data_IF_601116446453
#
_entry.id   IF_601116446453
#
_cell.length_a   1.000
_cell.length_b   1.000
_cell.length_c   1.000
_cell.angle_alpha   90.00
_cell.angle_beta   90.00
_cell.angle_gamma   90.00
#
_symmetry.space_group_name_H-M   'P 1'
#
loop_
_entity.id
_entity.type
_entity.pdbx_description
1 polymer ?
#
# COMPACT_ATOMS: atom_id res chain seq x y z
N UNK A 1 13.97 -0.76 20.83
CA UNK A 1 12.62 -1.14 22.09
C UNK A 1 11.73 -1.02 20.47
N UNK A 2 11.16 -2.28 20.08
CA UNK A 2 10.01 -2.52 19.16
C UNK A 2 8.70 -1.06 19.55
N UNK A 3 8.56 -0.92 18.24
CA UNK A 3 7.70 0.32 18.54
C UNK A 3 6.35 0.33 17.38
N UNK A 4 5.09 -0.45 17.64
CA UNK A 4 4.54 -1.42 17.32
C UNK A 4 3.27 -0.60 16.91
N UNK A 5 2.92 0.61 17.85
CA UNK A 5 1.80 1.55 17.61
C UNK A 5 1.47 2.13 16.71
N UNK A 6 1.32 1.75 15.42
CA UNK A 6 1.19 2.98 14.42
C UNK A 6 -0.14 2.67 14.05
N UNK A 7 -1.13 3.58 13.98
CA UNK A 7 -2.03 3.56 13.39
C UNK A 7 -2.27 3.22 12.45
N UNK A 8 -3.64 2.64 11.80
CA UNK A 8 -3.68 1.88 10.04
C UNK A 8 -4.15 2.86 9.42
N UNK A 9 -3.45 2.67 7.99
CA UNK A 9 -4.30 3.78 6.99
C UNK A 9 -5.62 3.54 6.76
N UNK A 10 -6.19 4.36 6.46
CA UNK A 10 -7.70 4.45 6.62
C UNK A 10 -8.35 5.52 5.54
N UNK A 11 -7.66 6.28 5.06
CA UNK A 11 -8.03 7.67 4.17
C UNK A 11 -9.55 8.02 4.51
N UNK A 12 -9.80 7.78 5.56
CA UNK A 12 -10.94 8.62 6.59
C UNK A 12 -11.21 10.11 6.34
N UNK A 13 -11.97 10.58 6.08
CA UNK A 13 -12.18 12.28 6.62
C UNK A 13 -11.45 12.60 8.20
N UNK A 14 -10.28 13.31 7.78
CA UNK A 14 -9.63 13.58 9.00
C UNK A 14 -8.53 12.35 9.88
N UNK A 15 -8.68 10.96 9.51
CA UNK A 15 -8.21 9.83 9.51
C UNK A 15 -6.93 9.69 9.13
N UNK A 16 -5.92 8.68 9.34
CA UNK A 16 -4.41 8.31 9.01
C UNK A 16 -4.46 8.25 7.42
N UNK A 17 -3.50 8.79 6.72
CA UNK A 17 -3.39 8.87 5.52
C UNK A 17 -3.86 9.61 4.79
N UNK A 18 -5.13 10.46 5.21
CA UNK A 18 -5.90 11.30 4.45
C UNK A 18 -5.35 12.73 3.94
N UNK A 19 -4.39 13.16 4.70
CA UNK A 19 -3.91 14.57 4.50
C UNK A 19 -2.66 13.90 4.55
N UNK A 20 -1.72 12.92 3.80
CA UNK A 20 -0.48 12.61 3.92
C UNK A 20 -0.31 13.00 2.00
N UNK A 21 1.13 13.41 1.88
CA UNK A 21 1.79 13.91 0.72
C UNK A 21 1.97 12.31 0.17
N UNK A 22 0.82 12.30 -0.75
CA UNK A 22 1.04 10.90 -1.43
C UNK A 22 1.72 11.23 -2.81
N UNK A 23 2.32 10.87 -3.50
CA UNK A 23 2.89 10.44 -4.52
C UNK A 23 3.14 9.77 -5.72
N UNK A 24 2.58 10.05 -6.74
CA UNK A 24 2.26 8.31 -7.14
C UNK A 24 3.59 8.44 -8.50
N UNK A 25 4.00 7.00 -8.54
CA UNK A 25 5.58 7.23 -9.34
C UNK A 25 5.28 6.34 -10.45
N UNK A 26 6.36 6.38 -11.81
CA UNK A 26 6.44 5.02 -12.75
C UNK A 26 4.99 4.73 -13.11
N UNK A 27 3.93 5.55 -13.13
CA UNK A 27 2.79 5.38 -13.93
C UNK A 27 2.52 6.21 -15.48
N UNK A 28 3.62 6.60 -15.97
CA UNK A 28 3.36 7.28 -17.38
C UNK A 28 3.90 8.97 -17.02
N UNK A 29 2.31 9.38 -16.44
CA UNK A 29 1.66 10.65 -15.93
C UNK A 29 1.47 10.51 -14.68
N UNK A 30 1.84 10.01 -13.99
CA UNK A 30 2.20 10.23 -12.71
C UNK A 30 0.60 10.89 -12.09
N UNK A 31 -0.65 10.20 -12.06
CA UNK A 31 -1.60 10.97 -11.88
C UNK A 31 -1.49 11.02 -10.24
N UNK A 32 -2.13 11.63 -9.24
CA UNK A 32 -2.34 11.80 -7.87
C UNK A 32 -3.08 10.43 -7.58
N UNK A 33 -3.06 9.96 -6.56
CA UNK A 33 -3.68 9.47 -5.49
C UNK A 33 -4.87 9.73 -5.62
N UNK A 34 -6.02 9.33 -5.48
CA UNK A 34 -7.42 9.78 -5.46
C UNK A 34 -7.87 9.08 -3.89
N UNK A 35 -8.67 9.88 -3.56
CA UNK A 35 -9.71 9.14 -2.40
C UNK A 35 -11.42 9.20 -2.59
N UNK A 36 -11.48 8.36 -2.39
CA UNK A 36 -13.29 8.38 -3.14
C UNK A 36 -14.14 7.27 -2.26
N UNK A 37 -15.42 7.92 -2.24
CA UNK A 37 -16.37 6.95 -1.25
C UNK A 37 -16.25 5.16 -1.54
N UNK A 38 -16.44 4.69 -0.68
CA UNK A 38 -15.84 3.04 -0.76
C UNK A 38 -17.09 2.50 -2.56
N UNK A 39 -16.82 2.07 -2.70
CA UNK A 39 -17.77 1.71 -4.66
C UNK A 39 -18.52 0.51 -3.64
N UNK A 40 -18.18 -0.21 -2.82
CA UNK A 40 -19.24 -1.49 -1.75
C UNK A 40 -18.00 -1.20 -0.36
N UNK A 41 -18.86 -0.60 0.25
CA UNK A 41 -18.93 -0.50 1.53
C UNK A 41 -19.92 -1.54 2.39
N UNK A 42 -19.66 -2.70 2.06
CA UNK A 42 -19.98 -4.20 2.60
C UNK A 42 -18.73 -5.36 3.00
N UNK A 43 -19.25 -6.17 3.92
CA UNK A 43 -18.52 -7.58 3.41
C UNK A 43 -17.38 -7.23 4.56
N UNK A 44 -16.01 -7.39 3.94
CA UNK A 44 -14.68 -7.03 4.81
C UNK A 44 -14.37 -5.70 5.03
N UNK A 45 -14.73 -4.70 4.20
CA UNK A 45 -14.95 -3.60 3.82
C UNK A 45 -15.64 -2.55 3.83
N UNK A 46 -16.32 -2.06 5.46
CA UNK A 46 -17.54 -1.25 5.63
C UNK A 46 -17.08 0.04 5.97
N UNK A 47 -15.57 0.45 5.35
CA UNK A 47 -15.23 1.93 5.50
C UNK A 47 -15.89 2.99 4.39
N UNK A 48 -15.89 3.96 4.91
CA UNK A 48 -16.59 5.09 4.28
C UNK A 48 -15.24 5.21 2.78
N UNK A 49 -14.22 5.46 3.16
CA UNK A 49 -13.59 6.04 1.86
C UNK A 49 -12.00 5.00 1.86
N UNK A 50 -11.81 5.38 0.33
CA UNK A 50 -10.98 4.29 0.24
C UNK A 50 -9.84 4.79 -0.41
N UNK A 51 -8.41 4.48 -0.99
CA UNK A 51 -7.86 5.10 -2.19
C UNK A 51 -8.14 4.03 -3.63
N UNK A 52 -7.69 4.91 -4.54
CA UNK A 52 -8.39 4.55 -5.97
C UNK A 52 -6.92 5.06 -6.71
N UNK A 53 -6.23 3.90 -7.12
CA UNK A 53 -5.69 3.75 -8.12
C UNK A 53 -5.30 3.47 -9.51
N UNK A 54 -5.45 4.30 -10.23
CA UNK A 54 -5.41 3.94 -12.11
C UNK A 54 -4.16 3.65 -12.27
N UNK A 55 -3.92 2.15 -12.71
CA UNK A 55 -2.34 2.03 -13.56
C UNK A 55 -2.80 2.16 -14.68
N UNK A 56 -1.87 2.48 -15.14
CA UNK A 56 -1.73 3.04 -17.34
C UNK A 56 -1.42 1.67 -17.48
N UNK A 57 -2.05 2.02 -18.58
CA UNK A 57 -1.22 0.24 -19.64
C UNK A 57 0.00 0.53 -19.89
N UNK A 58 0.23 2.26 -20.50
CA UNK A 58 1.65 2.58 -21.04
C UNK A 58 3.02 2.24 -19.58
N UNK A 59 1.82 2.54 -17.96
CA UNK A 59 2.73 2.88 -16.87
C UNK A 59 3.81 1.81 -16.84
N UNK A 60 4.89 1.80 -15.68
CA UNK A 60 5.97 0.71 -15.64
C UNK A 60 4.69 -0.40 -14.62
N UNK A 61 5.77 -1.78 -15.24
CA UNK A 61 4.73 -2.44 -14.09
C UNK A 61 4.50 -2.54 -12.87
N UNK A 62 5.29 -1.55 -11.89
CA UNK A 62 5.89 -1.46 -10.79
C UNK A 62 5.26 0.11 -10.72
N UNK A 63 4.33 0.44 -11.42
CA UNK A 63 3.66 1.61 -10.85
C UNK A 63 2.86 1.98 -9.78
N UNK A 64 2.79 2.87 -8.90
CA UNK A 64 3.17 2.90 -7.48
C UNK A 64 2.65 4.02 -6.64
N UNK A 65 2.12 4.70 -5.67
CA UNK A 65 2.24 5.34 -4.54
C UNK A 65 2.98 5.21 -3.73
N UNK A 66 3.90 6.47 -3.13
CA UNK A 66 4.36 6.34 -1.52
C UNK A 66 4.08 7.85 -0.17
N UNK A 67 3.49 7.41 0.59
CA UNK A 67 3.78 8.34 1.53
C UNK A 67 4.11 7.97 2.74
N UNK A 68 4.28 8.98 3.81
CA UNK A 68 4.73 9.04 5.00
C UNK A 68 3.96 10.39 6.08
N UNK A 69 4.37 10.19 7.28
CA UNK A 69 3.75 11.03 7.98
C UNK A 69 4.94 11.69 9.33
N UNK A 70 5.64 10.99 8.97
CA UNK A 70 6.99 10.68 9.95
C UNK A 70 7.20 9.82 11.07
N UNK A 71 5.44 9.32 10.97
CA UNK A 71 5.20 8.29 12.36
C UNK A 71 6.46 7.17 11.98
N UNK A 72 7.35 6.71 12.98
CA UNK A 72 8.38 5.64 12.87
C UNK A 72 8.04 4.34 13.65
N UNK A 73 8.42 2.96 13.09
CA UNK A 73 8.33 1.92 13.47
C UNK A 73 9.40 1.22 13.52
N UNK A 74 9.49 -0.33 14.07
CA UNK A 74 10.24 -1.45 13.93
C UNK A 74 9.31 -2.85 13.97
N UNK A 75 9.21 -3.59 13.25
CA UNK A 75 8.24 -4.67 13.41
C UNK A 75 8.83 -5.19 15.10
N UNK A 76 8.03 -6.26 15.68
CA UNK A 76 8.55 -7.48 16.70
C UNK A 76 8.21 -8.66 16.41
N UNK A 77 9.00 -9.41 17.23
CA UNK A 77 8.98 -11.10 17.33
C UNK A 77 7.08 -11.65 17.30
N UNK A 78 6.22 -10.75 17.82
CA UNK A 78 5.22 -11.28 17.82
C UNK A 78 3.97 -10.71 16.21
N UNK A 79 4.66 -9.59 16.06
CA UNK A 79 4.05 -8.65 14.85
C UNK A 79 4.86 -8.11 13.75
N UNK A 80 4.99 -8.98 12.69
CA UNK A 80 5.53 -9.13 11.49
C UNK A 80 4.98 -9.12 9.99
N UNK A 81 3.79 -8.76 10.43
CA UNK A 81 2.76 -8.64 9.44
C UNK A 81 1.86 -7.61 8.97
N UNK A 82 1.88 -6.81 7.64
CA UNK A 82 1.41 -5.98 6.95
C UNK A 82 0.45 -6.25 6.40
N UNK A 83 -1.04 -5.79 6.63
CA UNK A 83 -2.62 -6.61 5.44
C UNK A 83 -2.73 -5.03 5.09
N UNK A 84 -3.22 -5.64 3.96
CA UNK A 84 -3.97 -4.28 2.88
C UNK A 84 -5.14 -4.74 2.32
N UNK A 85 -6.27 -4.64 2.24
CA UNK A 85 -7.72 -4.92 1.82
C UNK A 85 -7.66 -4.03 0.05
N UNK A 86 -8.15 -4.77 -0.93
CA UNK A 86 -8.07 -4.36 -2.42
C UNK A 86 -9.27 -5.10 -2.50
N UNK A 87 -8.83 -4.62 -3.87
CA UNK A 87 -10.55 -4.31 -5.01
C UNK A 87 -9.96 -4.45 -5.83
N UNK A 88 -9.74 -5.47 -6.88
CA UNK A 88 -9.24 -5.42 -8.44
C UNK A 88 -9.99 -6.24 -9.70
N UNK A 89 -9.91 -5.30 -10.64
CA UNK A 89 -10.62 -6.47 -11.73
C UNK A 89 -10.15 -7.39 -12.51
N UNK A 90 -8.69 -7.53 -11.93
CA UNK A 90 -7.55 -8.62 -12.15
C UNK A 90 -6.86 -9.20 -11.31
N UNK A 91 -6.43 -10.25 -11.78
CA UNK A 91 -5.33 -10.80 -10.53
C UNK A 91 -4.41 -10.03 -10.98
N UNK A 92 -3.47 -9.87 -10.01
CA UNK A 92 -1.48 -9.60 -9.94
C UNK A 92 -1.12 -9.27 -8.44
N UNK A 93 -0.22 -9.03 -8.64
CA UNK A 93 0.93 -8.70 -7.05
C UNK A 93 0.37 -7.59 -6.93
N UNK A 94 0.45 -7.58 -5.71
CA UNK A 94 -0.09 -6.17 -5.08
C UNK A 94 1.03 -6.27 -4.14
N UNK A 95 2.04 -4.86 -3.75
CA UNK A 95 3.44 -5.04 -3.20
C UNK A 95 2.94 -3.89 -2.00
N UNK A 96 3.70 -4.50 -0.96
CA UNK A 96 4.53 -3.69 0.15
C UNK A 96 5.93 -3.34 -0.13
N UNK A 97 6.31 -2.03 -0.27
CA UNK A 97 7.42 -1.64 0.26
C UNK A 97 8.08 -0.97 1.28
N UNK A 98 8.97 -0.80 2.55
CA UNK A 98 9.14 0.15 3.59
C UNK A 98 10.46 0.95 3.41
N UNK A 99 10.55 1.97 3.95
CA UNK A 99 11.53 3.11 3.81
C UNK A 99 11.77 3.31 4.80
N UNK A 100 12.89 4.04 5.00
CA UNK A 100 13.87 4.75 6.56
C UNK A 100 13.77 6.53 5.79
N UNK A 101 13.76 7.13 6.87
CA UNK A 101 14.44 8.57 6.68
C UNK A 101 15.81 8.97 5.72
N UNK A 102 16.53 7.95 5.75
CA UNK A 102 18.06 8.14 4.85
C UNK A 102 17.32 7.74 3.18
N UNK A 103 16.85 6.88 3.24
CA UNK A 103 16.58 6.44 1.61
C UNK A 103 16.53 5.34 1.48
N UNK A 104 17.22 4.45 2.52
CA UNK A 104 17.37 2.73 2.91
C UNK A 104 16.00 2.20 2.56
N UNK A 105 15.59 1.40 1.59
CA UNK A 105 14.63 0.39 1.86
C UNK A 105 14.71 -0.97 1.60
N UNK A 106 13.53 -1.47 2.48
CA UNK A 106 13.45 -2.80 2.68
C UNK A 106 12.83 -3.08 1.49
N UNK A 107 13.35 -3.59 0.09
CA UNK A 107 12.50 -4.27 -0.94
C UNK A 107 11.35 -5.40 -0.98
N UNK A 108 10.53 -4.74 -1.94
CA UNK A 108 9.47 -5.30 -1.87
C UNK A 108 8.65 -6.24 -1.56
N UNK A 109 7.56 -6.45 -1.27
CA UNK A 109 7.05 -8.31 -0.78
C UNK A 109 5.50 -8.23 -1.73
N UNK A 110 5.89 -8.89 -2.48
CA UNK A 110 4.54 -8.97 -3.54
C UNK A 110 3.54 -10.41 -2.84
N UNK A 111 2.45 -10.11 -3.18
CA UNK A 111 1.55 -11.32 -2.84
C UNK A 111 0.27 -11.19 -3.83
N UNK A 112 -0.25 -12.09 -4.52
CA UNK A 112 -1.12 -12.17 -5.48
C UNK A 112 -2.50 -12.04 -4.80
N UNK A 113 -3.24 -11.28 -5.21
CA UNK A 113 -4.71 -11.37 -5.15
C UNK A 113 -5.35 -12.15 -5.86
N UNK A 114 -6.36 -13.19 -5.07
CA UNK A 114 -7.01 -14.48 -5.65
C UNK A 114 -8.15 -13.98 -6.05
N UNK A 115 -8.99 -12.84 -5.88
CA UNK A 115 -10.25 -12.84 -5.79
C UNK A 115 -10.84 -11.60 -7.04
N UNK A 116 -11.46 -11.33 -7.97
CA UNK A 116 -11.27 -9.96 -8.99
C UNK A 116 -13.20 -9.12 -8.00
N UNK A 117 -13.04 -8.48 -8.46
CA UNK A 117 -14.28 -7.49 -8.41
C UNK A 117 -15.26 -7.76 -6.84
N UNK A 118 -13.89 -8.23 -6.08
CA UNK A 118 -14.60 -8.34 -4.91
C UNK A 118 -13.03 -7.82 -3.86
N UNK A 119 -14.29 -7.54 -2.63
CA UNK A 119 -12.63 -7.07 -1.56
C UNK A 119 -12.13 -8.74 -0.66
N UNK A 120 -10.96 -8.36 -1.09
CA UNK A 120 -10.18 -9.23 -0.33
C UNK A 120 -8.96 -8.39 0.46
N UNK A 121 -8.50 -9.17 1.50
CA UNK A 121 -7.38 -8.98 3.13
C UNK A 121 -5.93 -9.80 1.88
N UNK A 122 -5.18 -8.97 1.71
CA UNK A 122 -3.73 -9.55 1.59
C UNK A 122 -2.76 -9.21 2.82
N UNK A 123 -2.49 -10.55 2.48
CA UNK A 123 -1.16 -10.26 3.99
C UNK A 123 0.22 -10.86 3.18
N UNK A 124 1.15 -9.15 4.01
CA UNK A 124 2.76 -9.26 3.58
C UNK A 124 3.34 -10.09 4.84
N UNK A 125 4.13 -10.88 4.87
CA UNK A 125 4.92 -11.25 6.12
C UNK A 125 6.63 -10.97 5.65
N UNK A 126 6.80 -9.71 6.94
CA UNK A 126 7.92 -8.99 6.94
C UNK A 126 9.21 -9.81 7.97
N UNK A 127 8.39 -11.02 7.74
CA UNK A 127 9.72 -12.37 8.58
C UNK A 127 11.16 -12.35 8.08
N UNK A 128 12.16 -11.89 8.64
CA UNK A 128 13.45 -11.50 7.94
C UNK A 128 13.65 -10.19 7.61
N UNK A 129 12.66 -9.64 7.95
CA UNK A 129 13.06 -8.32 7.28
C UNK A 129 12.54 -7.06 7.92
N UNK A 130 12.46 -7.13 9.65
CA UNK A 130 12.16 -7.00 11.06
C UNK A 130 12.71 -5.73 10.75
N UNK A 131 14.37 -5.50 10.49
CA UNK A 131 15.54 -4.37 10.90
C UNK A 131 16.01 -4.04 9.99
N UNK A 132 15.62 -2.54 9.48
CA UNK A 132 17.12 -1.63 8.61
C UNK A 132 18.25 -1.42 9.14
N UNK A 133 18.96 -1.16 8.69
CA UNK A 133 20.55 -1.04 8.62
C UNK A 133 20.60 -0.01 10.02
N UNK A 134 21.90 -0.04 10.14
CA UNK A 134 22.61 1.06 11.02
C UNK A 134 21.84 1.58 12.29
N UNK A 135 20.54 0.47 12.34
CA UNK A 135 19.72 1.00 13.69
C UNK A 135 18.18 2.13 13.35
N UNK A 136 18.21 2.73 12.22
CA UNK A 136 17.20 3.16 11.39
C UNK A 136 15.75 2.35 11.74
N UNK A 137 14.67 3.60 11.43
CA UNK A 137 13.55 2.75 11.66
C UNK A 137 12.51 3.12 10.56
N UNK A 138 11.91 2.29 10.18
CA UNK A 138 10.87 2.49 9.25
C UNK A 138 9.80 3.80 9.20
N UNK A 139 9.58 4.54 8.48
CA UNK A 139 8.95 5.72 8.42
C UNK A 139 8.34 5.98 7.12
N UNK A 140 8.79 5.39 6.29
CA UNK A 140 7.65 5.22 4.67
C UNK A 140 7.51 4.05 4.12
N UNK A 141 5.98 4.05 3.45
CA UNK A 141 5.34 3.13 2.65
C UNK A 141 5.23 3.47 1.44
N UNK A 142 5.93 2.12 0.23
CA UNK A 142 4.98 2.21 -0.98
C UNK A 142 4.18 1.10 -1.54
N UNK A 143 3.47 1.44 -1.82
CA UNK A 143 2.07 0.55 -2.17
C UNK A 143 2.11 0.19 -3.79
N UNK A 144 2.48 -0.97 -4.34
CA UNK A 144 2.41 -1.13 -5.77
C UNK A 144 0.82 -1.64 -5.83
N UNK A 145 -0.35 -0.91 -6.12
CA UNK A 145 -1.27 -1.96 -6.66
C UNK A 145 -1.62 -3.80 -7.11
N UNK A 146 -1.17 -3.13 -8.73
CA UNK A 146 -1.03 -4.06 -9.42
C UNK A 146 0.49 -3.97 -10.07
N UNK A 147 1.03 -4.84 -9.59
CA UNK A 147 2.39 -5.60 -10.38
C UNK A 147 2.85 -6.50 -10.81
N UNK A 148 2.48 -6.23 -12.25
CA UNK A 148 2.45 -6.87 -13.95
C UNK A 148 2.57 -5.85 -14.84
N UNK A 149 3.23 -6.59 -16.01
CA UNK A 149 3.18 -5.92 -17.18
C UNK A 149 1.87 -5.74 -17.30
N UNK A 150 1.09 -4.41 -18.16
CA UNK A 150 -0.36 -4.23 -18.48
C UNK A 150 -0.72 -4.37 -20.04
N UNK A 151 -1.86 -4.01 -20.70
CA UNK A 151 -2.68 -3.99 -22.12
C UNK A 151 -3.25 -3.24 -21.76
N UNK A 152 -4.34 -2.80 -21.06
CA UNK A 152 -5.18 -1.77 -20.67
C UNK A 152 -4.42 -1.07 -19.40
N UNK A 153 -5.83 -0.09 -19.19
CA UNK A 153 -5.95 0.63 -17.90
C UNK A 153 -6.85 -0.34 -16.62
N UNK A 154 -6.14 -0.53 -15.32
CA UNK A 154 -7.04 -1.33 -14.53
C UNK A 154 -6.87 0.17 -13.19
N UNK A 155 -8.36 0.02 -12.93
CA UNK A 155 -8.57 0.63 -11.66
C UNK A 155 -8.59 -0.32 -10.34
N UNK A 156 -7.76 -0.05 -9.11
CA UNK A 156 -7.50 -0.50 -8.03
C UNK A 156 -7.80 -0.05 -6.94
N UNK A 157 -9.17 -0.20 -6.16
CA UNK A 157 -9.17 0.31 -4.57
C UNK A 157 -8.11 -0.63 -3.76
N UNK A 158 -8.08 0.12 -2.50
CA UNK A 158 -7.28 -0.49 -1.69
C UNK A 158 -7.40 0.86 -0.30
N UNK A 159 -7.36 -0.44 0.37
CA UNK A 159 -7.61 0.29 2.12
C UNK A 159 -6.56 -0.22 3.29
#
# INVERSE_FOLDING_TARGET
MAQNNVPAIDFEVDGNGADWDWVTFENIDNPALEFIDNPDASGINESARVAKFTARADGQPWAGTTGRDGTTFLFDEANRTITIMVWKSVISNVGIKLETASGWSQGEILVANTKVNEWEEIVLDFTGREYPPNGEMFNGISVFPDFQNRDQENVIYFD
#
